data_IF_482907519406
#
_entry.id   IF_482907519406
#
_cell.length_a   1.000
_cell.length_b   1.000
_cell.length_c   1.000
_cell.angle_alpha   90.00
_cell.angle_beta   90.00
_cell.angle_gamma   90.00
#
_symmetry.space_group_name_H-M   'P 1'
#
loop_
_entity.id
_entity.type
_entity.pdbx_description
1 polymer ?
#
# COMPACT_ATOMS: atom_id res chain seq x y z
N UNK A 1 2.13 13.79 -58.05
CA UNK A 1 1.07 13.66 -56.65
C UNK A 1 0.60 12.88 -56.60
N UNK A 2 0.29 12.37 -55.39
CA UNK A 2 0.07 13.29 -53.99
C UNK A 2 0.96 11.94 -52.92
N UNK A 3 1.49 13.18 -52.13
CA UNK A 3 1.99 12.10 -50.64
C UNK A 3 0.76 12.24 -49.54
N UNK A 4 0.35 11.20 -48.91
CA UNK A 4 -0.42 11.00 -47.93
C UNK A 4 0.90 10.27 -46.71
N UNK A 5 1.18 11.15 -45.96
CA UNK A 5 1.61 10.94 -44.31
C UNK A 5 0.68 10.64 -43.22
N UNK A 6 0.44 9.46 -42.91
CA UNK A 6 -0.38 9.71 -41.61
C UNK A 6 0.09 9.03 -40.68
N UNK A 7 0.06 9.93 -39.52
CA UNK A 7 1.22 9.51 -38.31
C UNK A 7 0.47 8.68 -37.48
N UNK A 8 1.40 7.52 -36.92
CA UNK A 8 1.32 6.45 -35.77
C UNK A 8 1.38 7.22 -34.61
N UNK A 9 0.33 7.08 -34.31
CA UNK A 9 0.33 7.85 -32.55
C UNK A 9 -0.44 7.16 -32.07
N UNK A 10 0.27 6.07 -31.37
CA UNK A 10 -0.02 4.65 -30.43
C UNK A 10 0.86 5.27 -29.21
N UNK A 11 0.08 5.59 -28.24
CA UNK A 11 0.18 5.30 -26.71
C UNK A 11 1.91 5.48 -25.60
N UNK A 12 2.04 6.54 -25.54
CA UNK A 12 2.92 6.70 -24.35
C UNK A 12 1.70 6.75 -23.18
N UNK A 13 1.49 5.52 -22.49
CA UNK A 13 1.00 5.57 -21.53
C UNK A 13 1.42 4.34 -19.99
N UNK A 14 2.94 4.71 -19.83
CA UNK A 14 3.69 3.68 -19.51
C UNK A 14 4.68 4.81 -18.15
N UNK A 15 4.12 6.13 -18.78
CA UNK A 15 5.61 6.73 -17.25
C UNK A 15 4.72 7.35 -16.48
N UNK A 16 3.18 7.13 -16.03
CA UNK A 16 2.56 8.15 -14.71
C UNK A 16 3.31 7.07 -13.35
N UNK A 17 3.67 6.10 -13.27
CA UNK A 17 4.07 5.39 -12.13
C UNK A 17 5.43 5.46 -11.40
N UNK A 18 6.39 6.78 -11.67
CA UNK A 18 7.37 6.40 -11.05
C UNK A 18 7.38 8.23 -10.37
N UNK A 19 6.78 8.99 -11.04
CA UNK A 19 6.60 10.26 -10.39
C UNK A 19 5.74 9.94 -9.03
N UNK A 20 4.74 9.23 -9.52
CA UNK A 20 4.13 9.08 -7.99
C UNK A 20 4.11 8.28 -7.03
N UNK A 21 4.94 7.37 -7.20
CA UNK A 21 6.31 6.76 -6.67
C UNK A 21 7.42 7.62 -6.33
N UNK A 22 7.78 8.37 -6.25
CA UNK A 22 8.73 9.32 -5.92
C UNK A 22 8.64 10.55 -5.14
N UNK A 23 7.12 10.83 -4.89
CA UNK A 23 6.47 12.06 -4.46
C UNK A 23 5.92 11.41 -2.99
N UNK A 24 5.65 9.51 -3.22
CA UNK A 24 5.10 8.93 -1.61
C UNK A 24 5.82 8.56 -1.02
N UNK A 25 7.57 8.53 -1.35
CA UNK A 25 8.49 7.50 -0.68
C UNK A 25 9.70 8.12 -0.47
N UNK A 26 10.62 8.89 -1.41
CA UNK A 26 11.84 9.35 -1.47
C UNK A 26 12.60 9.79 0.06
N UNK A 27 12.00 10.36 0.82
CA UNK A 27 12.47 11.08 1.84
C UNK A 27 11.40 11.76 2.94
N UNK A 28 10.23 10.57 3.00
CA UNK A 28 9.34 10.48 4.32
C UNK A 28 9.63 9.50 5.41
N UNK A 29 9.67 9.69 6.37
CA UNK A 29 10.03 8.40 7.53
C UNK A 29 8.90 8.16 7.74
N UNK A 30 9.39 6.71 8.54
CA UNK A 30 8.50 5.43 8.78
C UNK A 30 7.53 6.16 9.21
N UNK A 31 7.34 7.07 10.28
CA UNK A 31 6.19 7.44 11.24
C UNK A 31 5.40 8.49 10.15
N UNK A 32 6.05 9.30 8.71
CA UNK A 32 5.16 9.96 8.54
C UNK A 32 4.09 8.91 7.06
N UNK A 33 4.83 7.88 7.00
CA UNK A 33 4.25 6.57 5.70
C UNK A 33 3.67 5.87 6.72
N UNK A 34 3.64 5.51 7.56
CA UNK A 34 2.66 4.47 8.47
C UNK A 34 1.62 5.93 8.83
N UNK A 35 1.34 7.20 9.11
CA UNK A 35 0.62 7.73 9.46
C UNK A 35 -0.35 7.92 7.95
N UNK A 36 0.72 8.53 6.80
CA UNK A 36 -0.20 8.04 5.65
C UNK A 36 -1.16 6.86 5.20
N UNK A 37 -0.78 5.34 5.56
CA UNK A 37 -1.18 4.22 5.18
C UNK A 37 -2.47 4.13 6.55
N UNK A 38 -2.56 4.92 7.56
CA UNK A 38 -3.71 4.67 8.32
C UNK A 38 -4.89 5.83 7.53
N UNK A 39 -4.36 6.75 7.29
CA UNK A 39 -5.39 7.77 6.29
C UNK A 39 -6.08 6.65 5.02
N UNK A 40 -4.99 6.33 4.17
CA UNK A 40 -5.49 5.45 3.14
C UNK A 40 -6.47 4.59 3.12
N UNK A 41 -6.21 3.26 4.72
CA UNK A 41 -7.00 2.69 4.94
C UNK A 41 -8.14 3.11 6.00
N UNK A 42 -8.66 4.24 6.74
CA UNK A 42 -9.43 4.46 6.90
C UNK A 42 -10.51 5.22 5.58
N UNK A 43 -9.80 5.93 4.96
CA UNK A 43 -10.64 6.58 3.23
C UNK A 43 -11.14 5.18 2.75
N UNK A 44 -10.64 4.18 2.51
CA UNK A 44 -10.79 2.79 2.19
C UNK A 44 -12.03 2.39 2.90
N UNK A 45 -11.78 2.01 4.51
CA UNK A 45 -13.14 1.52 5.04
C UNK A 45 -14.13 2.24 5.00
N UNK A 46 -14.28 3.51 4.90
CA UNK A 46 -15.59 5.07 5.18
C UNK A 46 -16.04 4.70 4.05
N UNK A 47 -15.62 4.24 2.33
CA UNK A 47 -16.22 3.64 1.18
C UNK A 47 -16.56 2.27 0.34
N UNK A 48 -15.92 1.64 1.51
CA UNK A 48 -15.91 -0.03 1.16
C UNK A 48 -17.41 -0.44 0.66
N UNK A 49 -18.24 0.15 1.61
CA UNK A 49 -19.88 -0.31 1.02
C UNK A 49 -20.03 0.02 0.12
N UNK A 50 -19.74 1.15 -1.15
CA UNK A 50 -20.05 2.19 -1.83
C UNK A 50 -19.65 1.58 -3.15
N UNK A 51 -20.26 0.75 -4.41
CA UNK A 51 -19.53 0.48 -5.81
C UNK A 51 -18.97 1.97 -6.25
N UNK A 52 -19.87 2.72 -6.31
CA UNK A 52 -19.32 3.63 -6.47
C UNK A 52 -18.00 4.18 -6.84
N UNK A 53 -17.35 3.76 -5.24
CA UNK A 53 -15.85 4.33 -5.32
C UNK A 53 -15.06 3.21 -5.42
N UNK A 54 -15.34 2.23 -6.21
CA UNK A 54 -14.96 0.93 -6.48
C UNK A 54 -13.22 1.70 -7.12
N UNK A 55 -13.38 2.18 -8.08
CA UNK A 55 -12.51 2.90 -8.53
C UNK A 55 -11.39 3.44 -8.08
N UNK A 56 -11.78 4.76 -7.34
CA UNK A 56 -11.16 5.34 -6.21
C UNK A 56 -10.39 4.53 -5.56
N UNK A 57 -10.95 3.66 -4.79
CA UNK A 57 -10.85 2.81 -3.88
C UNK A 57 -9.45 1.43 -4.59
N UNK A 58 -9.37 0.98 -5.76
CA UNK A 58 -8.98 0.58 -5.99
C UNK A 58 -7.21 1.31 -5.96
N UNK A 59 -7.22 2.36 -6.71
CA UNK A 59 -6.60 3.40 -6.52
C UNK A 59 -5.46 3.55 -5.24
N UNK A 60 -6.07 3.91 -4.30
CA UNK A 60 -5.79 4.34 -2.92
C UNK A 60 -5.36 2.90 -2.62
N UNK A 61 -5.71 1.44 -2.94
CA UNK A 61 -5.26 0.39 -2.74
C UNK A 61 -3.86 -0.08 -3.00
N UNK A 62 -3.78 0.58 -4.11
CA UNK A 62 -2.31 0.67 -4.86
C UNK A 62 -1.18 1.54 -4.03
N UNK A 63 -1.70 2.49 -3.54
CA UNK A 63 -1.06 3.61 -3.28
C UNK A 63 -0.76 2.86 -1.97
N UNK A 64 -1.49 2.21 -1.12
CA UNK A 64 -1.48 1.39 0.15
C UNK A 64 -0.18 0.61 0.34
N UNK A 65 -0.06 -0.45 -1.23
CA UNK A 65 0.59 -1.88 -1.57
C UNK A 65 1.91 -0.94 -1.60
N UNK A 66 2.36 0.29 -2.53
CA UNK A 66 3.44 1.20 -2.36
C UNK A 66 4.47 1.90 -1.19
N UNK A 67 3.27 2.11 -0.66
CA UNK A 67 3.58 2.36 0.97
C UNK A 67 3.84 1.28 2.07
N UNK A 68 3.10 0.50 1.89
CA UNK A 68 3.38 -0.90 2.46
C UNK A 68 5.12 -1.64 1.84
N UNK A 69 5.43 -1.47 0.88
CA UNK A 69 6.82 -2.14 -0.04
C UNK A 69 7.80 -1.16 1.02
N UNK A 70 7.67 0.59 0.78
CA UNK A 70 8.72 1.49 1.23
C UNK A 70 8.76 0.96 2.80
N UNK A 71 7.37 1.19 3.64
CA UNK A 71 7.87 1.17 5.04
C UNK A 71 8.90 -0.46 5.38
N UNK A 72 8.42 -1.47 4.79
CA UNK A 72 8.96 -3.18 4.63
C UNK A 72 10.38 -3.01 4.58
N UNK A 73 11.01 -1.56 3.94
CA UNK A 73 12.52 -1.10 3.90
C UNK A 73 13.27 -0.25 4.89
N UNK A 74 12.29 -0.14 5.57
CA UNK A 74 12.60 1.15 6.78
C UNK A 74 12.56 0.45 8.32
N UNK A 75 13.97 0.64 8.95
CA UNK A 75 13.99 0.04 10.43
C UNK A 75 13.20 0.60 11.23
N UNK A 76 12.05 0.10 12.52
CA UNK A 76 11.54 0.65 13.02
C UNK A 76 12.61 1.16 14.18
N UNK A 77 12.10 2.40 15.12
CA UNK A 77 13.26 3.09 15.96
C UNK A 77 13.10 1.58 17.23
N UNK A 78 11.80 1.03 17.89
CA UNK A 78 11.71 0.41 18.54
C UNK A 78 12.87 -0.97 18.00
N UNK A 79 13.37 -1.21 17.28
CA UNK A 79 14.18 -2.52 17.13
C UNK A 79 15.39 -2.06 16.79
N UNK A 80 15.53 -1.02 16.32
CA UNK A 80 17.29 -0.16 16.43
C UNK A 80 17.64 0.09 17.76
N UNK A 81 16.81 -0.50 18.96
CA UNK A 81 17.26 -0.02 20.00
C UNK A 81 17.71 -1.13 20.98
N UNK A 82 16.99 -2.61 20.68
CA UNK A 82 17.34 -3.63 20.82
C UNK A 82 18.75 -4.13 21.28
N UNK A 83 19.06 -5.04 21.69
CA UNK A 83 20.29 -5.94 22.05
C UNK A 83 20.28 -6.70 20.65
N UNK A 84 21.43 -6.58 20.06
CA UNK A 84 22.01 -7.21 18.73
C UNK A 84 21.54 -8.68 18.78
N UNK A 85 21.63 -9.45 19.64
CA UNK A 85 21.17 -10.60 19.56
C UNK A 85 18.92 -10.65 19.25
N UNK A 86 18.49 -9.76 19.39
CA UNK A 86 17.45 -9.49 19.32
C UNK A 86 17.27 -9.10 18.12
N UNK A 87 17.69 -8.20 17.64
CA UNK A 87 17.52 -7.11 16.41
C UNK A 87 17.27 -7.80 15.44
N UNK A 88 17.51 -9.30 14.60
CA UNK A 88 17.49 -9.82 13.58
C UNK A 88 15.78 -10.28 13.33
N UNK A 89 16.06 -11.19 14.77
CA UNK A 89 14.55 -11.96 14.74
C UNK A 89 13.49 -10.66 14.83
N UNK A 90 13.21 -9.33 15.54
CA UNK A 90 12.76 -8.39 15.06
C UNK A 90 12.31 -8.06 14.05
N UNK A 91 13.21 -7.60 13.03
CA UNK A 91 13.25 -7.04 11.90
C UNK A 91 12.57 -7.80 11.12
N UNK A 92 12.94 -9.75 11.09
CA UNK A 92 12.19 -10.73 10.46
C UNK A 92 10.54 -10.19 10.54
N UNK A 93 10.24 -10.56 11.81
CA UNK A 93 9.26 -10.48 12.38
C UNK A 93 8.02 -9.33 11.59
N UNK A 94 8.78 -7.97 11.58
CA UNK A 94 8.39 -6.76 10.92
C UNK A 94 8.19 -7.21 9.68
N UNK A 95 9.54 -7.40 8.80
CA UNK A 95 8.92 -7.74 7.48
C UNK A 95 8.23 -8.61 6.60
N UNK A 96 7.99 -9.79 7.62
CA UNK A 96 6.97 -10.57 7.33
C UNK A 96 5.69 -10.20 7.64
N UNK A 97 5.83 -9.10 8.32
CA UNK A 97 4.00 -8.10 8.36
C UNK A 97 4.09 -7.21 7.68
N UNK A 98 4.70 -6.59 7.17
CA UNK A 98 4.88 -6.00 5.92
C UNK A 98 4.23 -6.65 4.66
N UNK A 99 4.82 -7.66 4.44
CA UNK A 99 4.90 -8.87 3.39
C UNK A 99 3.50 -9.20 3.49
N UNK A 100 2.55 -9.53 4.59
CA UNK A 100 1.41 -9.81 4.78
C UNK A 100 0.50 -8.71 4.21
N UNK A 101 0.82 -7.46 5.19
CA UNK A 101 0.05 -6.23 4.58
C UNK A 101 0.15 -5.93 3.34
N UNK A 102 1.13 -6.12 2.62
CA UNK A 102 1.05 -6.37 1.10
C UNK A 102 0.25 -7.09 0.03
N UNK A 103 0.28 -8.28 0.59
CA UNK A 103 -0.22 -9.17 0.18
C UNK A 103 -1.99 -8.91 0.39
N UNK A 104 -2.14 -8.60 1.26
CA UNK A 104 -3.95 -8.15 1.72
C UNK A 104 -3.94 -6.95 0.81
N UNK A 105 -3.54 -5.78 0.53
CA UNK A 105 -3.70 -5.25 -0.40
C UNK A 105 -3.68 -5.30 -1.57
N UNK A 106 -3.21 -6.25 -1.91
CA UNK A 106 -2.86 -6.93 -4.00
C UNK A 106 -4.71 -7.68 -3.55
N UNK A 107 -4.87 -8.34 -2.86
CA UNK A 107 -6.46 -8.70 -2.95
C UNK A 107 -7.39 -7.22 -2.83
N UNK A 108 -7.29 -6.49 -1.78
CA UNK A 108 -8.05 -5.59 -1.85
C UNK A 108 -8.21 -4.55 -3.69
N UNK A 109 -7.18 -4.72 -4.02
CA UNK A 109 -7.34 -4.03 -5.70
C UNK A 109 -7.90 -5.17 -6.32
N UNK A 110 -7.83 -6.89 -6.12
CA UNK A 110 -8.67 -7.55 -7.03
C UNK A 110 -9.99 -7.13 -6.88
N UNK A 111 -10.41 -7.23 -5.33
CA UNK A 111 -11.41 -7.10 -4.99
C UNK A 111 -12.70 -6.10 -5.46
N UNK A 112 -11.96 -4.87 -5.50
CA UNK A 112 -12.30 -3.91 -5.75
C UNK A 112 -12.70 -3.71 -7.47
N UNK A 113 -11.33 -4.17 -8.15
CA UNK A 113 -11.67 -4.58 -9.52
C UNK A 113 -12.63 -5.46 -9.91
N UNK A 114 -13.34 -6.33 -9.21
CA UNK A 114 -13.59 -7.52 -9.22
C UNK A 114 -15.50 -6.80 -8.71
N UNK A 115 -15.70 -5.66 -8.32
CA UNK A 115 -16.61 -5.27 -7.41
C UNK A 115 -17.43 -6.35 -6.41
N UNK A 116 -15.97 -6.76 -5.92
CA UNK A 116 -16.29 -7.76 -4.64
C UNK A 116 -16.41 -6.95 -3.21
N UNK A 117 -17.44 -6.06 -3.65
CA UNK A 117 -17.37 -5.28 -1.80
C UNK A 117 -17.55 -6.10 -0.39
N UNK A 118 -18.24 -7.15 -0.52
CA UNK A 118 -18.19 -8.28 0.49
C UNK A 118 -16.93 -8.73 0.86
N UNK A 119 -15.97 -9.04 -0.28
CA UNK A 119 -14.82 -9.33 0.28
C UNK A 119 -13.43 -8.12 0.31
N UNK A 120 -13.85 -7.13 0.17
CA UNK A 120 -12.57 -5.99 0.22
C UNK A 120 -13.35 -5.41 1.69
N UNK A 121 -14.82 -5.37 2.20
CA UNK A 121 -15.11 -5.38 3.87
C UNK A 121 -14.40 -6.52 4.43
N UNK A 122 -14.07 -7.84 3.77
CA UNK A 122 -13.67 -8.92 5.03
C UNK A 122 -12.09 -8.90 4.84
N UNK A 123 -11.35 -8.41 3.48
CA UNK A 123 -10.20 -7.77 3.69
C UNK A 123 -9.62 -6.92 5.00
N UNK A 124 -10.67 -5.64 4.54
CA UNK A 124 -10.18 -4.97 5.48
C UNK A 124 -10.33 -5.08 6.88
N UNK A 125 -11.50 -5.33 7.23
CA UNK A 125 -11.26 -6.75 8.62
C UNK A 125 -10.10 -7.19 8.89
N UNK A 126 -9.26 -8.12 8.62
CA UNK A 126 -8.76 -8.47 8.71
C UNK A 126 -7.54 -7.86 8.62
N UNK A 127 -7.26 -6.90 8.01
CA UNK A 127 -5.87 -5.72 7.78
C UNK A 127 -6.03 -5.15 9.34
N UNK A 128 -6.92 -4.92 9.41
CA UNK A 128 -7.32 -3.95 10.95
C UNK A 128 -7.45 -4.91 11.85
N UNK A 129 -7.32 -6.54 11.86
CA UNK A 129 -7.06 -7.20 13.27
C UNK A 129 -5.72 -7.11 13.18
N UNK A 130 -4.54 -7.63 12.13
CA UNK A 130 -3.08 -7.37 11.53
C UNK A 130 -2.55 -6.31 12.34
N UNK A 131 -3.44 -4.99 12.16
CA UNK A 131 -2.55 -3.63 12.90
C UNK A 131 -3.14 -3.47 14.46
N UNK A 132 -3.98 -4.12 14.80
CA UNK A 132 -4.55 -4.01 16.08
C UNK A 132 -3.61 -5.05 16.95
N UNK A 133 -3.40 -6.21 16.43
CA UNK A 133 -2.26 -7.30 17.27
C UNK A 133 -1.41 -7.28 17.26
N UNK A 134 -0.85 -6.86 15.37
CA UNK A 134 1.08 -6.82 15.36
C UNK A 134 1.50 -5.22 15.66
N UNK A 135 0.97 -4.14 14.94
CA UNK A 135 1.36 -3.47 15.39
C UNK A 135 1.61 -2.36 16.63
N UNK A 136 1.13 -3.47 17.87
CA UNK A 136 1.63 -3.07 18.85
C UNK A 136 2.61 -3.05 19.49
N UNK A 137 3.87 -3.73 18.83
CA UNK A 137 4.69 -4.19 19.12
C UNK A 137 6.02 -3.37 18.54
N UNK A 138 5.44 -2.53 17.88
CA UNK A 138 6.43 -1.94 17.09
C UNK A 138 5.90 -0.19 17.15
N UNK A 139 5.02 0.12 17.38
CA UNK A 139 4.90 1.97 17.38
C UNK A 139 5.58 2.68 17.80
N UNK A 140 5.90 3.20 16.76
CA UNK A 140 6.84 4.94 17.77
C UNK A 140 6.20 5.81 17.48
#
# INVERSE_FOLDING_TARGET
>A
MKKIFFVSFAAVALMMSSAFAQELGSSASLKQNMKQLGTLFKAIGSSVADSSQNSKNLEKSQQMTVLFKIVAQQVPETIADLPDGEKEAALKDYQDLMSQEVALSEQLQQAFANNDNAMAAKILQHMGDIRKNGHGKYKE
#
